data_IF_018256656308
#
_entry.id   IF_018256656308
#
_cell.length_a   1.000
_cell.length_b   1.000
_cell.length_c   1.000
_cell.angle_alpha   90.00
_cell.angle_beta   90.00
_cell.angle_gamma   90.00
#
_symmetry.space_group_name_H-M   'P 1'
#
loop_
_entity.id
_entity.type
_entity.pdbx_description
1 polymer ?
#
# COMPACT_ATOMS: atom_id res chain seq x y z
N UNK A 1 -56.93 -8.77 78.01
CA UNK A 1 -55.24 -8.99 77.33
C UNK A 1 -55.63 -8.65 75.86
N UNK A 2 -55.39 -8.08 75.34
CA UNK A 2 -55.50 -7.35 73.87
C UNK A 2 -53.54 -7.59 73.61
N UNK A 3 -53.60 -8.72 72.59
CA UNK A 3 -51.92 -8.44 72.39
C UNK A 3 -51.50 -8.35 71.22
N UNK A 4 -50.78 -6.91 70.60
CA UNK A 4 -50.08 -6.26 69.80
C UNK A 4 -48.92 -6.82 68.77
N UNK A 5 -49.01 -7.41 67.71
CA UNK A 5 -48.07 -8.02 67.28
C UNK A 5 -47.48 -7.00 66.10
N UNK A 6 -46.27 -6.26 66.47
CA UNK A 6 -45.40 -5.45 65.55
C UNK A 6 -44.64 -6.43 64.41
N UNK A 7 -44.82 -6.26 63.29
CA UNK A 7 -43.98 -6.80 62.00
C UNK A 7 -43.07 -5.45 61.58
N UNK A 8 -41.70 -5.79 62.42
CA UNK A 8 -40.28 -5.16 61.67
C UNK A 8 -40.20 -5.85 60.30
N UNK A 9 -40.05 -4.92 59.47
CA UNK A 9 -39.84 -4.95 58.09
C UNK A 9 -38.13 -4.52 58.22
N UNK A 10 -37.26 -5.55 57.66
CA UNK A 10 -35.72 -5.88 57.44
C UNK A 10 -35.87 -4.80 55.95
N UNK A 11 -35.65 -3.81 55.97
CA UNK A 11 -35.21 -3.24 54.34
C UNK A 11 -33.82 -3.79 54.24
N UNK A 12 -33.35 -4.36 53.18
CA UNK A 12 -32.14 -4.75 53.03
C UNK A 12 -31.85 -3.84 51.53
N UNK A 13 -30.60 -3.00 52.02
CA UNK A 13 -30.51 -1.94 51.17
C UNK A 13 -29.29 -2.85 49.88
N UNK A 14 -29.61 -3.26 48.92
CA UNK A 14 -28.88 -3.49 48.00
C UNK A 14 -27.73 -2.48 47.46
N UNK A 15 -26.56 -2.47 48.04
CA UNK A 15 -25.79 -1.33 47.50
C UNK A 15 -25.18 -1.63 46.29
N UNK A 16 -25.74 -1.10 45.31
CA UNK A 16 -25.87 -1.13 44.04
C UNK A 16 -23.88 -0.23 43.55
N UNK A 17 -22.98 -1.49 43.59
CA UNK A 17 -21.75 -0.97 43.08
C UNK A 17 -22.15 0.14 41.73
N UNK A 18 -21.70 1.04 41.56
CA UNK A 18 -21.47 1.75 40.35
C UNK A 18 -20.34 1.03 39.56
N UNK A 19 -20.70 0.04 38.60
CA UNK A 19 -19.88 -0.33 37.44
C UNK A 19 -18.88 1.19 36.91
N UNK A 20 -17.90 1.32 36.69
CA UNK A 20 -17.67 2.25 35.67
C UNK A 20 -18.17 2.17 34.66
N UNK A 21 -18.87 3.10 33.93
CA UNK A 21 -19.27 3.29 32.25
C UNK A 21 -18.30 2.29 31.67
N UNK A 22 -18.44 1.33 30.66
CA UNK A 22 -17.81 1.04 29.84
C UNK A 22 -18.24 1.98 28.93
N UNK A 23 -16.55 2.67 28.88
CA UNK A 23 -16.60 3.71 27.74
C UNK A 23 -15.92 2.96 26.45
N UNK A 24 -16.82 2.57 25.38
CA UNK A 24 -16.07 1.57 24.47
C UNK A 24 -15.49 2.64 23.45
N UNK A 25 -13.99 2.48 23.24
CA UNK A 25 -13.47 3.31 22.43
C UNK A 25 -13.88 3.21 20.90
N UNK A 26 -14.70 3.66 20.64
CA UNK A 26 -15.08 3.37 19.39
C UNK A 26 -13.96 3.62 18.29
N UNK A 27 -12.66 4.46 18.39
CA UNK A 27 -12.15 3.95 17.38
C UNK A 27 -11.05 2.71 17.62
N UNK A 28 -10.57 2.32 19.17
CA UNK A 28 -10.22 1.03 19.02
C UNK A 28 -11.03 -0.13 18.05
N UNK A 29 -12.56 0.05 18.26
CA UNK A 29 -13.34 -1.07 17.30
C UNK A 29 -13.74 -1.12 16.27
N UNK A 30 -12.76 0.11 15.59
CA UNK A 30 -12.44 0.06 14.19
C UNK A 30 -10.92 -1.02 13.56
N UNK A 31 -10.60 -0.90 14.64
CA UNK A 31 -9.12 -1.73 14.43
C UNK A 31 -8.73 -3.03 14.12
N UNK A 32 -10.00 -3.26 13.49
CA UNK A 32 -10.09 -5.14 12.88
C UNK A 32 -8.78 -5.58 12.78
N UNK A 33 -7.60 -5.35 12.30
CA UNK A 33 -6.67 -5.90 11.96
C UNK A 33 -5.63 -6.24 12.99
N UNK A 34 -5.90 -5.49 14.46
CA UNK A 34 -5.45 -5.60 15.94
C UNK A 34 -5.40 -7.06 16.17
N UNK A 35 -6.93 -7.77 15.92
CA UNK A 35 -6.96 -8.86 16.34
C UNK A 35 -6.82 -10.18 14.98
N UNK A 36 -7.55 -9.76 13.81
CA UNK A 36 -7.41 -10.41 12.92
C UNK A 36 -5.98 -10.94 12.48
N UNK A 37 -5.12 -10.50 12.54
CA UNK A 37 -3.85 -10.62 11.94
C UNK A 37 -3.15 -11.08 13.01
N UNK A 38 -3.22 -10.80 14.50
CA UNK A 38 -2.12 -11.52 15.17
C UNK A 38 -1.52 -10.71 16.21
N UNK A 39 -1.73 -9.39 15.89
CA UNK A 39 -1.25 -8.46 16.28
C UNK A 39 -1.43 -8.62 17.86
N UNK A 40 -2.50 -7.96 18.59
CA UNK A 40 -2.73 -8.33 19.95
C UNK A 40 -2.13 -9.58 20.83
N UNK A 41 -1.76 -11.04 20.21
CA UNK A 41 -0.89 -11.79 20.62
C UNK A 41 0.56 -11.78 20.17
N UNK A 42 0.47 -10.93 19.42
CA UNK A 42 2.49 -10.61 19.25
C UNK A 42 2.44 -9.51 19.98
N UNK A 43 1.69 -9.00 20.99
CA UNK A 43 2.25 -8.27 21.94
C UNK A 43 2.58 -8.52 23.38
N UNK A 44 2.08 -10.09 23.25
CA UNK A 44 2.64 -10.75 24.62
C UNK A 44 4.26 -11.08 24.42
N UNK A 45 4.89 -11.05 23.53
CA UNK A 45 5.81 -11.30 22.75
C UNK A 45 7.28 -9.76 23.11
N UNK A 46 6.59 -8.88 22.28
CA UNK A 46 7.11 -7.45 21.97
C UNK A 46 5.53 -6.50 21.27
N UNK A 47 6.28 -5.52 21.54
CA UNK A 47 5.18 -4.11 20.94
C UNK A 47 6.37 -3.40 20.08
N UNK A 48 7.65 -3.74 19.89
CA UNK A 48 7.89 -2.87 18.79
C UNK A 48 9.28 -2.44 19.35
N UNK A 49 9.66 -2.16 20.84
CA UNK A 49 10.40 -1.63 21.83
C UNK A 49 12.38 -1.65 21.22
N UNK A 50 13.08 -0.21 20.78
CA UNK A 50 14.46 -0.84 20.37
C UNK A 50 14.31 -0.36 19.03
N UNK A 51 13.22 -0.56 18.49
CA UNK A 51 13.67 -0.54 16.78
C UNK A 51 12.73 1.20 16.12
N UNK A 52 13.39 1.40 15.47
CA UNK A 52 13.56 2.81 14.80
C UNK A 52 13.24 2.86 13.11
N UNK A 53 11.71 3.08 12.79
CA UNK A 53 11.43 2.93 11.52
C UNK A 53 11.25 4.28 11.27
N UNK A 54 11.83 4.91 10.12
CA UNK A 54 11.47 5.85 8.95
C UNK A 54 10.31 5.90 8.35
N UNK A 55 9.57 6.72 8.09
CA UNK A 55 8.49 7.06 7.06
C UNK A 55 8.98 8.12 6.61
N UNK A 56 8.94 7.66 5.09
CA UNK A 56 9.27 8.42 3.99
C UNK A 56 8.04 8.01 3.34
N UNK A 57 7.05 10.28 3.85
CA UNK A 57 6.25 10.39 3.49
C UNK A 57 5.73 11.73 3.26
N UNK A 58 4.42 12.20 3.29
CA UNK A 58 4.47 13.93 2.91
C UNK A 58 4.60 14.85 4.71
N UNK A 59 5.46 14.04 5.49
CA UNK A 59 5.93 14.28 6.97
C UNK A 59 4.81 13.67 7.76
N UNK A 60 5.22 13.85 9.49
CA UNK A 60 4.58 13.56 10.32
C UNK A 60 4.48 14.37 11.27
N UNK A 61 2.87 14.90 11.59
CA UNK A 61 2.82 15.74 12.49
C UNK A 61 2.65 14.83 13.95
N UNK A 62 3.63 14.80 14.97
CA UNK A 62 4.06 14.12 15.77
C UNK A 62 3.68 14.70 17.51
N UNK A 63 2.73 16.11 16.97
CA UNK A 63 2.11 16.50 18.15
C UNK A 63 0.67 16.03 18.52
N UNK A 64 0.29 15.43 17.26
CA UNK A 64 -1.10 14.55 17.86
C UNK A 64 -1.16 13.51 18.66
N UNK A 65 -2.16 13.33 19.55
CA UNK A 65 -1.96 12.99 21.01
C UNK A 65 -1.10 10.90 21.02
N UNK A 66 -1.86 10.82 19.79
CA UNK A 66 -1.63 9.33 19.33
C UNK A 66 0.20 9.18 19.03
N UNK A 67 0.36 10.28 18.47
CA UNK A 67 1.94 10.15 18.29
C UNK A 67 2.92 10.68 19.52
N UNK A 68 2.64 11.14 20.63
CA UNK A 68 2.99 11.60 21.67
C UNK A 68 4.70 10.61 22.27
N UNK A 69 5.64 11.26 21.83
CA UNK A 69 7.08 10.27 22.21
C UNK A 69 6.72 9.31 20.99
N UNK A 70 6.65 8.98 20.42
CA UNK A 70 7.03 7.90 18.92
C UNK A 70 7.25 8.38 17.95
N UNK A 71 7.46 10.03 17.90
CA UNK A 71 8.21 10.57 16.69
C UNK A 71 9.44 11.13 17.63
N UNK A 72 11.35 10.53 17.07
CA UNK A 72 12.23 11.32 17.82
C UNK A 72 13.19 11.58 17.07
N UNK A 73 12.71 12.05 15.80
CA UNK A 73 13.78 12.95 15.20
C UNK A 73 13.33 12.85 13.64
N UNK A 74 13.83 13.65 12.88
CA UNK A 74 13.29 13.49 11.38
C UNK A 74 13.63 14.46 10.54
N UNK A 75 13.86 14.68 9.42
CA UNK A 75 14.12 15.37 8.50
C UNK A 75 13.26 16.33 7.36
N UNK A 76 13.29 17.20 6.85
CA UNK A 76 12.88 17.63 5.75
C UNK A 76 13.65 17.48 4.14
N UNK A 77 13.23 16.86 3.24
CA UNK A 77 14.26 16.94 2.11
C UNK A 77 13.62 17.52 1.09
N UNK A 78 12.67 17.71 1.20
CA UNK A 78 11.74 18.97 -0.08
C UNK A 78 11.82 20.22 0.09
N UNK A 79 12.76 20.59 1.24
CA UNK A 79 12.99 22.52 1.17
C UNK A 79 11.50 23.10 1.65
N UNK A 80 10.37 22.70 1.81
CA UNK A 80 9.20 22.46 1.86
C UNK A 80 8.69 22.27 3.23
N UNK A 81 8.89 21.99 4.38
CA UNK A 81 8.32 21.14 5.51
C UNK A 81 9.68 21.98 6.32
N UNK A 82 9.32 21.47 7.41
CA UNK A 82 10.14 22.08 9.25
C UNK A 82 11.21 21.42 8.82
N UNK A 83 12.58 21.60 9.46
CA UNK A 83 13.69 20.33 9.51
C UNK A 83 14.17 19.48 9.94
N UNK A 84 13.16 19.24 11.01
CA UNK A 84 13.08 18.13 11.77
C UNK A 84 11.78 16.71 11.06
N UNK A 85 11.54 17.16 10.01
CA UNK A 85 10.42 16.58 9.09
C UNK A 85 8.51 16.66 9.29
N UNK A 86 8.71 17.19 11.05
CA UNK A 86 7.31 17.48 11.67
C UNK A 86 5.84 18.38 11.23
N UNK A 87 6.23 19.04 10.00
CA UNK A 87 5.79 19.69 10.08
C UNK A 87 4.64 19.20 8.38
N UNK A 88 3.67 18.80 8.17
CA UNK A 88 3.01 17.68 6.77
C UNK A 88 3.39 18.88 5.82
N UNK A 89 4.01 18.35 4.48
CA UNK A 89 4.12 19.24 3.50
C UNK A 89 2.94 18.56 2.49
N UNK A 90 2.25 19.45 2.33
CA UNK A 90 1.41 19.67 0.92
C UNK A 90 1.61 19.49 -0.64
N UNK A 91 1.21 18.51 -1.19
CA UNK A 91 1.65 18.17 -2.66
C UNK A 91 1.27 19.46 -3.22
N UNK A 92 0.73 19.46 -4.78
CA UNK A 92 0.18 20.74 -5.37
C UNK A 92 -1.52 19.85 -5.75
N UNK A 93 -1.53 18.76 -5.10
CA UNK A 93 -3.23 18.12 -5.35
C UNK A 93 -3.30 17.26 -3.89
N UNK A 94 -2.65 17.41 -3.01
CA UNK A 94 -2.49 16.83 -1.78
C UNK A 94 -2.00 17.70 -0.95
N UNK A 95 -3.34 17.53 0.57
CA UNK A 95 -2.97 18.44 1.91
C UNK A 95 -1.92 18.09 2.73
N UNK A 96 -1.01 16.99 2.64
CA UNK A 96 -0.19 16.52 3.16
C UNK A 96 -0.58 15.54 4.37
N UNK A 97 -1.40 15.03 4.59
CA UNK A 97 -1.93 14.59 6.22
C UNK A 97 -1.82 13.27 6.00
N UNK A 98 -0.83 12.63 4.66
CA UNK A 98 -0.40 11.50 4.52
C UNK A 98 0.08 10.39 5.92
N UNK A 99 1.54 11.14 5.68
CA UNK A 99 2.21 10.63 6.74
C UNK A 99 2.36 10.85 8.36
N UNK A 100 1.18 11.41 8.46
CA UNK A 100 0.66 11.29 9.93
C UNK A 100 -0.35 10.14 10.27
N UNK A 101 -1.23 10.07 8.86
CA UNK A 101 -1.84 8.82 9.24
C UNK A 101 -1.21 7.71 8.85
N UNK A 102 -0.27 7.69 8.19
CA UNK A 102 0.62 6.34 8.11
C UNK A 102 1.83 5.88 9.19
N UNK A 103 2.35 6.89 9.81
CA UNK A 103 2.96 7.01 11.39
C UNK A 103 1.92 6.32 12.02
N UNK A 104 0.63 6.75 12.42
CA UNK A 104 -0.13 6.67 13.31
C UNK A 104 -0.82 5.11 13.28
N UNK A 105 -0.80 4.47 12.03
CA UNK A 105 -1.32 2.92 11.88
C UNK A 105 -0.02 2.19 12.36
N UNK A 106 1.36 2.68 12.28
CA UNK A 106 2.57 2.14 12.35
C UNK A 106 2.96 1.87 14.10
N UNK A 107 3.13 3.03 14.52
CA UNK A 107 3.46 3.33 15.93
C UNK A 107 2.26 4.13 16.61
N UNK A 108 1.33 4.60 16.96
CA UNK A 108 0.69 5.34 17.31
C UNK A 108 0.17 4.44 19.09
N UNK A 109 0.38 5.23 20.07
CA UNK A 109 0.10 5.17 21.26
C UNK A 109 -1.21 5.25 22.18
N UNK A 110 -2.22 5.64 21.24
CA UNK A 110 -3.50 6.18 22.08
C UNK A 110 -3.24 7.46 22.71
N UNK A 111 -4.69 8.22 23.23
CA UNK A 111 -4.44 9.07 24.07
C UNK A 111 -4.11 9.31 25.41
N UNK A 112 -3.84 8.15 26.13
CA UNK A 112 -3.12 8.36 27.45
C UNK A 112 -4.54 7.92 28.00
N UNK A 113 -5.34 6.92 27.91
CA UNK A 113 -5.72 6.22 28.65
C UNK A 113 -6.54 4.80 28.46
N UNK A 114 -6.04 4.31 27.31
CA UNK A 114 -6.53 3.03 26.81
C UNK A 114 -7.19 3.28 25.61
N UNK A 115 -7.58 4.51 25.07
CA UNK A 115 -8.21 5.06 24.20
C UNK A 115 -7.65 5.88 23.31
N UNK A 116 -8.39 5.89 21.94
CA UNK A 116 -7.96 6.42 20.59
C UNK A 116 -7.36 5.15 19.91
N UNK A 117 -6.83 5.37 19.12
CA UNK A 117 -5.98 4.32 17.59
C UNK A 117 -3.85 4.56 18.39
N UNK A 118 -4.19 3.01 17.91
CA UNK A 118 -2.80 2.34 18.51
C UNK A 118 -2.30 1.87 17.23
N UNK A 119 -0.89 1.97 17.40
CA UNK A 119 -0.09 1.40 16.00
C UNK A 119 0.08 -0.05 16.37
N UNK A 120 0.59 -0.42 15.29
CA UNK A 120 0.81 -2.18 14.91
C UNK A 120 2.14 -2.34 16.19
N UNK A 121 2.96 -2.01 16.28
CA UNK A 121 3.92 -1.87 16.51
C UNK A 121 4.23 -0.29 18.01
N UNK A 122 3.28 -0.18 19.06
CA UNK A 122 3.51 1.15 19.81
C UNK A 122 4.38 1.38 20.52
N UNK A 123 5.05 0.55 20.64
CA UNK A 123 6.66 1.14 21.22
C UNK A 123 8.14 1.02 20.38
N UNK A 124 8.05 1.18 19.00
CA UNK A 124 9.01 1.50 18.18
C UNK A 124 8.86 2.92 18.25
N UNK A 125 10.20 3.21 17.66
CA UNK A 125 10.26 4.83 17.18
C UNK A 125 9.98 5.21 15.82
N UNK A 126 9.43 6.34 15.27
CA UNK A 126 9.57 7.05 14.42
C UNK A 126 10.72 8.07 14.17
N UNK A 127 11.66 7.79 12.78
CA UNK A 127 11.95 8.80 12.23
C UNK A 127 11.10 9.47 11.02
N UNK A 128 10.74 11.37 11.20
CA UNK A 128 10.01 11.40 10.21
C UNK A 128 10.63 12.22 8.77
N UNK A 129 10.47 11.83 7.81
CA UNK A 129 11.38 12.07 6.63
C UNK A 129 9.56 12.30 5.86
N UNK A 130 10.19 14.00 5.52
CA UNK A 130 8.87 14.70 4.41
C UNK A 130 9.72 14.89 3.30
N UNK A 131 8.70 14.35 2.32
CA UNK A 131 8.69 14.43 1.07
C UNK A 131 7.76 15.37 0.16
N UNK A 132 7.88 16.41 -0.32
CA UNK A 132 6.80 17.17 -1.45
C UNK A 132 6.62 16.35 -2.95
N UNK A 133 5.54 15.60 -2.27
CA UNK A 133 5.20 14.84 -3.69
C UNK A 133 4.39 15.45 -4.36
N UNK A 134 4.63 15.51 -5.84
CA UNK A 134 4.26 16.16 -6.99
C UNK A 134 4.05 17.36 -6.70
N UNK A 135 4.83 18.59 -5.49
CA UNK A 135 4.82 19.86 -5.76
C UNK A 135 5.89 20.34 -6.82
N UNK A 136 5.27 21.15 -7.41
CA UNK A 136 5.70 21.97 -8.14
C UNK A 136 6.36 23.46 -7.54
N UNK A 137 6.11 23.64 -6.16
CA UNK A 137 6.98 24.51 -5.31
C UNK A 137 8.85 23.94 -4.88
N UNK A 138 9.12 22.60 -4.70
CA UNK A 138 10.10 22.32 -4.34
C UNK A 138 11.12 22.16 -5.40
N UNK A 139 12.71 22.93 -5.38
CA UNK A 139 13.60 22.69 -6.11
C UNK A 139 14.37 21.67 -5.91
N UNK A 140 14.01 20.29 -5.27
CA UNK A 140 14.90 19.25 -5.21
C UNK A 140 13.62 18.33 -5.78
N UNK A 141 13.86 17.67 -6.75
CA UNK A 141 13.38 16.34 -8.00
C UNK A 141 12.85 15.70 -6.65
N UNK A 142 11.38 15.16 -7.05
CA UNK A 142 11.19 13.99 -5.87
C UNK A 142 11.60 12.96 -5.95
N UNK A 143 12.33 12.38 -6.97
CA UNK A 143 13.68 11.03 -7.29
C UNK A 143 14.96 11.61 -6.58
N UNK A 144 15.54 12.74 -5.95
CA UNK A 144 16.87 13.10 -5.65
C UNK A 144 15.83 13.34 -4.36
N UNK A 145 14.77 13.78 -3.93
CA UNK A 145 14.12 13.54 -2.24
C UNK A 145 14.28 12.13 -1.63
N UNK A 146 13.67 11.32 -2.69
CA UNK A 146 13.59 9.71 -1.93
C UNK A 146 14.91 9.16 -1.94
N UNK A 147 15.80 9.45 -2.63
CA UNK A 147 17.25 9.16 -2.73
C UNK A 147 17.75 9.66 -1.27
N UNK A 148 17.55 11.06 -1.10
CA UNK A 148 18.17 11.45 0.13
C UNK A 148 17.68 11.12 1.88
N UNK A 149 16.60 11.11 0.97
CA UNK A 149 15.21 10.55 2.29
C UNK A 149 15.74 8.91 3.00
N UNK A 150 16.42 8.07 1.81
CA UNK A 150 16.33 6.73 2.21
C UNK A 150 18.13 6.62 2.83
N UNK A 151 19.36 7.53 2.71
CA UNK A 151 19.93 7.76 3.09
C UNK A 151 20.32 8.51 4.44
N UNK A 152 19.92 9.51 4.58
CA UNK A 152 19.71 10.01 5.95
C UNK A 152 18.57 9.28 7.12
N UNK A 153 17.63 8.17 6.61
CA UNK A 153 17.99 6.90 7.39
C UNK A 153 17.78 6.35 7.69
N UNK A 154 18.75 5.84 7.16
CA UNK A 154 20.02 4.73 7.27
C UNK A 154 21.21 5.49 8.30
N UNK A 155 21.40 6.53 7.84
CA UNK A 155 22.56 7.01 8.68
C UNK A 155 22.17 7.87 10.03
N UNK A 156 20.92 7.99 10.38
CA UNK A 156 19.99 8.15 11.46
C UNK A 156 19.51 7.12 12.15
N UNK A 157 20.17 5.61 12.03
CA UNK A 157 19.81 4.60 12.97
C UNK A 157 18.56 3.74 12.18
N UNK A 158 17.83 3.95 11.35
CA UNK A 158 16.22 3.13 10.80
C UNK A 158 16.57 1.82 10.32
N UNK A 159 16.37 0.70 11.15
CA UNK A 159 16.30 -0.06 10.81
C UNK A 159 15.28 -0.85 9.85
N UNK A 160 14.19 -0.09 9.83
CA UNK A 160 12.82 0.01 8.78
C UNK A 160 12.70 1.35 8.07
N UNK A 161 12.77 0.96 6.65
CA UNK A 161 12.18 1.88 5.98
C UNK A 161 10.50 1.74 5.48
N UNK A 162 9.70 2.49 5.80
CA UNK A 162 8.50 2.44 5.74
C UNK A 162 8.28 3.77 4.33
N UNK A 163 7.95 3.09 3.24
CA UNK A 163 7.71 3.86 2.13
C UNK A 163 5.78 3.37 1.45
N UNK A 164 5.07 4.45 1.87
CA UNK A 164 3.90 4.29 1.85
C UNK A 164 3.11 5.24 0.90
N UNK A 165 4.34 4.93 -0.47
CA UNK A 165 4.01 5.75 -1.91
C UNK A 165 4.38 4.62 -3.36
N UNK A 166 3.96 4.78 -4.07
CA UNK A 166 4.22 4.25 -5.40
C UNK A 166 4.30 4.78 -6.55
N UNK A 167 4.95 4.99 -7.90
CA UNK A 167 4.86 5.16 -9.28
C UNK A 167 4.12 4.58 -9.95
N UNK A 168 3.17 5.39 -10.84
CA UNK A 168 2.83 4.47 -11.94
C UNK A 168 3.55 3.89 -12.74
N UNK A 169 4.44 3.65 -12.58
CA UNK A 169 5.42 3.06 -13.68
C UNK A 169 6.25 1.63 -12.52
N UNK A 170 6.41 0.47 -13.78
CA UNK A 170 7.56 -0.15 -13.25
C UNK A 170 8.92 0.19 -12.97
N UNK A 171 9.73 1.57 -13.66
CA UNK A 171 11.08 1.68 -13.99
C UNK A 171 10.93 2.77 -12.60
N UNK A 172 11.77 2.42 -12.10
CA UNK A 172 13.13 3.38 -11.21
C UNK A 172 14.47 4.29 -11.88
N UNK A 173 14.46 5.56 -11.68
CA UNK A 173 15.85 6.72 -11.91
C UNK A 173 17.07 5.65 -11.06
N UNK A 174 17.77 5.81 -11.65
CA UNK A 174 19.54 5.10 -11.35
C UNK A 174 20.01 5.63 -9.75
N UNK A 175 19.71 6.88 -9.49
CA UNK A 175 19.83 7.38 -8.37
C UNK A 175 19.72 6.65 -7.06
N UNK A 176 18.22 5.77 -7.36
CA UNK A 176 17.27 5.13 -6.34
C UNK A 176 18.59 3.49 -6.61
N UNK A 177 19.36 2.90 -7.25
CA UNK A 177 19.79 2.20 -7.40
C UNK A 177 21.04 1.78 -6.16
N UNK A 178 21.87 3.07 -6.14
CA UNK A 178 22.88 3.28 -4.73
C UNK A 178 22.06 3.41 -3.28
N UNK A 179 20.64 3.87 -3.73
CA UNK A 179 19.95 4.37 -2.26
C UNK A 179 19.15 3.40 -1.81
N UNK A 180 18.99 2.41 -2.64
CA UNK A 180 18.34 1.31 -1.52
C UNK A 180 19.85 0.16 -1.61
N UNK A 181 20.71 0.03 -2.62
CA UNK A 181 21.87 -0.19 -1.90
C UNK A 181 22.50 -0.39 -0.59
N UNK A 182 22.18 1.06 -0.48
CA UNK A 182 22.83 1.68 0.92
C UNK A 182 21.78 1.14 2.03
N UNK A 183 20.84 1.37 2.04
CA UNK A 183 19.88 0.44 3.01
C UNK A 183 20.18 -0.44 3.43
N UNK A 184 20.05 -1.74 2.22
CA UNK A 184 20.39 -3.17 2.19
C UNK A 184 22.03 -3.96 2.49
N UNK A 185 22.36 -2.82 2.32
CA UNK A 185 24.15 -3.17 2.76
C UNK A 185 24.26 -2.53 4.35
N UNK A 186 23.38 -1.69 5.00
CA UNK A 186 23.35 -1.33 5.87
C UNK A 186 22.27 -2.16 7.04
N UNK A 187 21.41 -3.28 6.16
CA UNK A 187 21.24 -3.73 7.13
C UNK A 187 19.47 -3.49 7.39
N UNK A 188 19.04 -2.75 6.41
CA UNK A 188 17.94 -1.83 6.44
C UNK A 188 16.33 -2.40 5.72
N UNK A 189 15.50 -3.03 6.64
CA UNK A 189 14.63 -3.30 5.77
C UNK A 189 13.75 -2.08 5.38
N UNK A 190 13.25 -2.47 3.92
CA UNK A 190 12.66 -1.61 2.86
C UNK A 190 11.07 -2.14 3.11
N UNK A 191 10.14 -1.42 3.29
CA UNK A 191 8.95 -1.78 2.76
C UNK A 191 8.16 -0.97 2.15
N UNK A 192 7.53 -1.41 1.34
CA UNK A 192 6.80 -0.44 0.22
C UNK A 192 5.63 -0.73 -0.04
N UNK A 193 4.90 -0.39 -1.17
CA UNK A 193 3.21 0.14 -1.17
C UNK A 193 3.41 -0.66 -2.34
N UNK A 194 2.48 -1.72 -2.66
CA UNK A 194 2.34 -1.81 -4.32
C UNK A 194 1.47 -1.14 -5.13
N UNK A 195 0.88 -0.19 -4.91
CA UNK A 195 0.05 0.95 -5.10
C UNK A 195 -0.93 0.26 -5.86
N UNK A 196 -2.34 1.34 -5.94
CA UNK A 196 -3.98 1.23 -5.77
C UNK A 196 -4.20 1.08 -7.65
N UNK A 197 -5.80 0.18 -7.83
CA UNK A 197 -5.91 0.52 -9.23
C UNK A 197 -6.70 1.43 -9.36
N UNK A 198 -7.32 1.97 -8.24
CA UNK A 198 -8.33 3.10 -7.93
C UNK A 198 -7.55 3.95 -8.32
N UNK A 199 -6.23 4.36 -8.02
CA UNK A 199 -5.17 5.90 -8.49
C UNK A 199 -4.82 5.48 -9.98
N UNK A 200 -5.07 4.46 -10.59
CA UNK A 200 -4.38 4.33 -11.97
C UNK A 200 -3.14 3.06 -11.95
N UNK A 201 -2.59 2.73 -10.61
CA UNK A 201 -2.31 1.89 -10.68
C UNK A 201 -2.45 0.55 -10.61
N UNK A 202 -2.64 -0.06 -12.15
CA UNK A 202 -2.90 -1.59 -12.22
C UNK A 202 -2.34 -2.50 -12.17
N UNK A 203 -1.03 -2.43 -11.87
CA UNK A 203 0.23 -3.23 -12.07
C UNK A 203 1.24 -2.87 -10.89
N UNK A 204 1.96 -3.54 -10.07
CA UNK A 204 2.87 -3.18 -9.05
C UNK A 204 4.24 -1.84 -9.72
N UNK A 205 3.89 -0.94 -9.11
CA UNK A 205 4.76 0.37 -9.59
C UNK A 205 6.01 0.26 -8.61
N UNK A 206 7.13 1.12 -9.24
CA UNK A 206 8.35 1.56 -8.24
C UNK A 206 7.97 2.27 -6.52
N UNK A 207 8.65 2.01 -5.85
CA UNK A 207 9.90 0.96 -5.24
C UNK A 207 9.44 -0.60 -5.37
N UNK A 208 8.18 -0.64 -5.29
CA UNK A 208 7.77 -2.12 -5.13
C UNK A 208 8.23 -3.28 -5.82
N UNK A 209 8.65 -2.57 -6.84
CA UNK A 209 9.45 -3.75 -8.40
C UNK A 209 10.85 -3.89 -8.06
N UNK A 210 11.77 -3.07 -7.20
CA UNK A 210 12.53 -3.12 -7.01
C UNK A 210 13.06 -4.50 -6.32
N UNK A 211 14.14 -5.14 -6.36
CA UNK A 211 14.55 -6.39 -5.91
C UNK A 211 14.72 -6.16 -4.53
N UNK A 212 14.95 -6.93 -4.00
CA UNK A 212 15.09 -6.74 -2.34
C UNK A 212 14.23 -5.75 -1.53
N UNK A 213 13.38 -5.36 -1.79
CA UNK A 213 12.21 -4.25 -0.97
C UNK A 213 11.12 -5.35 -0.72
N UNK A 214 10.30 -4.96 0.36
CA UNK A 214 8.86 -6.15 0.59
C UNK A 214 8.06 -4.94 0.10
N UNK A 215 7.62 -5.73 -1.03
CA UNK A 215 6.10 -4.88 -1.39
C UNK A 215 5.49 -5.89 -0.99
N UNK A 216 4.21 -5.02 -0.47
CA UNK A 216 2.94 -5.08 0.42
C UNK A 216 1.45 -4.47 -0.77
N UNK A 217 1.47 -5.78 -0.73
CA UNK A 217 -0.14 -6.08 -1.25
C UNK A 217 -1.52 -6.06 -0.25
N UNK A 218 -2.57 -5.60 -0.76
CA UNK A 218 -3.98 -5.24 -0.31
C UNK A 218 -4.90 -6.31 0.17
N UNK A 219 -5.37 -6.45 1.06
CA UNK A 219 -7.24 -7.07 1.37
C UNK A 219 -7.87 -6.51 1.70
N UNK A 220 -9.76 -6.52 1.76
CA UNK A 220 -10.51 -6.20 2.35
C UNK A 220 -10.41 -6.94 3.47
N UNK A 221 -11.40 -6.31 4.53
CA UNK A 221 -12.02 -6.73 5.83
C UNK A 221 -12.68 -8.30 5.78
N UNK A 222 -12.69 -8.89 4.13
CA UNK A 222 -12.84 -9.86 4.25
C UNK A 222 -11.94 -10.94 3.75
N UNK A 223 -10.43 -10.30 3.77
CA UNK A 223 -9.31 -11.27 3.48
C UNK A 223 -9.30 -11.41 1.73
N UNK A 224 -10.21 -10.80 1.10
CA UNK A 224 -9.96 -10.70 -0.38
C UNK A 224 -9.25 -9.98 -0.96
N UNK A 225 -8.67 -10.14 -2.14
CA UNK A 225 -7.90 -9.00 -2.81
C UNK A 225 -8.50 -7.92 -2.82
N UNK A 226 -8.09 -6.33 -2.56
CA UNK A 226 -8.88 -5.61 -2.83
C UNK A 226 -8.95 -5.22 -4.85
N UNK A 227 -9.81 -5.09 -4.86
CA UNK A 227 -9.70 -4.34 -6.27
C UNK A 227 -9.27 -3.05 -6.58
N UNK A 228 -9.97 -2.11 -5.60
CA UNK A 228 -9.22 -0.95 -5.95
C UNK A 228 -8.32 -0.66 -5.34
N UNK A 229 -8.11 -1.01 -3.83
CA UNK A 229 -6.86 -0.30 -3.26
C UNK A 229 -5.74 -1.43 -3.18
N UNK A 230 -5.50 -2.02 -4.08
CA UNK A 230 -4.35 -2.76 -4.19
C UNK A 230 -4.03 -3.73 -5.98
N UNK A 231 -2.62 -3.08 -6.43
CA UNK A 231 -2.65 -3.68 -7.85
C UNK A 231 -1.94 -5.00 -7.40
N UNK A 232 -1.49 -5.42 -8.54
CA UNK A 232 -1.46 -6.78 -8.88
C UNK A 232 0.42 -6.91 -9.65
N UNK A 233 0.84 -8.06 -9.13
CA UNK A 233 2.45 -8.04 -9.53
C UNK A 233 3.13 -9.20 -9.09
N UNK A 234 4.29 -9.58 -9.51
CA UNK A 234 4.86 -10.40 -9.00
C UNK A 234 5.71 -10.58 -7.98
N UNK A 235 5.97 -9.59 -8.03
CA UNK A 235 7.04 -8.88 -6.49
C UNK A 235 6.29 -8.59 -5.19
N UNK A 236 5.08 -8.99 -5.48
CA UNK A 236 4.60 -8.86 -3.76
C UNK A 236 4.87 -9.78 -3.32
N UNK A 237 5.57 -9.31 -2.05
CA UNK A 237 5.86 -10.31 -0.88
C UNK A 237 4.87 -10.70 0.20
N UNK A 238 3.84 -9.99 0.42
CA UNK A 238 2.89 -10.58 1.21
C UNK A 238 1.59 -9.80 0.58
N UNK A 239 0.37 -9.71 1.34
CA UNK A 239 -0.53 -9.07 1.80
C UNK A 239 -1.17 -8.95 2.94
N UNK A 240 -1.63 -7.61 3.08
CA UNK A 240 -2.22 -6.79 4.41
C UNK A 240 -3.50 -6.14 3.82
N UNK A 241 -4.06 -5.89 5.74
CA UNK A 241 -4.79 -4.78 5.57
C UNK A 241 -5.30 -3.35 4.20
N UNK A 242 -5.88 -3.38 3.43
CA UNK A 242 -5.82 -2.23 3.11
C UNK A 242 -7.40 -1.67 2.93
N UNK A 243 -8.23 -2.20 3.36
CA UNK A 243 -9.70 -1.42 3.44
C UNK A 243 -10.37 -0.73 4.68
N UNK A 244 -10.89 -0.12 5.06
CA UNK A 244 -11.36 0.66 6.25
C UNK A 244 -10.64 1.00 7.36
N UNK A 245 -9.42 1.31 7.19
CA UNK A 245 -7.73 1.49 8.10
C UNK A 245 -8.54 2.79 8.27
N UNK A 246 -8.34 2.57 9.85
CA UNK A 246 -8.37 4.24 10.75
C UNK A 246 -7.39 4.65 11.27
N UNK A 247 -6.75 6.10 11.12
CA UNK A 247 -5.56 7.09 11.40
C UNK A 247 -5.99 8.24 12.06
N UNK A 248 -5.01 8.75 12.49
CA UNK A 248 -5.41 10.21 12.64
C UNK A 248 -5.05 11.14 11.77
N UNK A 249 -5.74 12.35 11.63
CA UNK A 249 -5.29 13.27 10.88
C UNK A 249 -4.25 14.38 11.71
N UNK A 250 -3.39 15.64 11.38
CA UNK A 250 -2.76 16.78 11.63
C UNK A 250 -3.87 17.00 12.69
N UNK A 251 -4.81 17.68 12.79
CA UNK A 251 -6.00 18.22 13.00
C UNK A 251 -6.60 17.14 14.30
N UNK A 252 -6.13 16.10 14.76
CA UNK A 252 -6.27 15.52 15.52
C UNK A 252 -7.64 15.00 15.01
N UNK A 253 -8.20 14.25 13.61
CA UNK A 253 -9.98 13.75 13.61
C UNK A 253 -9.35 12.44 13.08
N UNK A 254 -10.43 11.70 13.55
CA UNK A 254 -10.26 10.50 12.61
C UNK A 254 -10.66 9.93 11.30
N UNK A 255 -9.82 9.43 10.79
CA UNK A 255 -10.44 9.33 8.84
C UNK A 255 -10.31 7.80 8.50
N UNK A 256 -10.97 7.28 8.34
CA UNK A 256 -11.10 5.87 7.27
C UNK A 256 -10.72 5.79 6.11
N UNK A 257 -9.40 5.39 5.28
CA UNK A 257 -8.99 5.37 4.12
C UNK A 257 -8.91 4.16 3.57
N UNK A 258 -9.02 3.63 2.10
CA UNK A 258 -8.43 2.67 1.39
C UNK A 258 -7.11 2.68 0.54
N UNK A 259 -6.26 2.20 0.88
CA UNK A 259 -5.38 1.57 0.14
C UNK A 259 -4.10 0.60 0.36
N UNK A 260 -3.38 0.45 -0.48
CA UNK A 260 -1.80 -0.07 -0.05
C UNK A 260 -1.15 0.60 0.92
N UNK A 261 -1.27 1.67 0.82
CA UNK A 261 -0.35 3.20 1.53
C UNK A 261 -0.99 2.37 3.01
N UNK A 262 -2.24 2.20 3.32
CA UNK A 262 -2.17 1.53 4.47
C UNK A 262 -1.97 0.30 5.29
N UNK A 263 -1.25 -0.76 4.02
CA UNK A 263 -0.80 -1.88 4.58
C UNK A 263 0.55 -1.51 4.43
N UNK A 264 0.99 -0.98 3.81
CA UNK A 264 2.56 -1.22 4.02
C UNK A 264 2.84 -1.01 5.55
N UNK A 265 2.23 0.52 6.53
CA UNK A 265 2.98 0.61 7.90
C UNK A 265 1.96 -0.61 8.92
N UNK A 266 1.28 -0.89 8.67
CA UNK A 266 1.30 -2.74 8.95
C UNK A 266 1.83 -3.45 8.67
N UNK A 267 2.63 -3.44 7.85
CA UNK A 267 4.27 -4.70 7.66
C UNK A 267 5.34 -3.79 8.14
N UNK A 268 5.41 -2.78 7.67
CA UNK A 268 6.65 -2.34 8.43
C UNK A 268 6.56 -2.33 10.11
N UNK A 269 5.35 -2.38 10.71
CA UNK A 269 5.49 -2.05 12.25
C UNK A 269 5.49 -3.75 12.71
N UNK A 270 4.84 -4.71 11.96
CA UNK A 270 5.01 -5.71 11.81
C UNK A 270 6.94 -6.66 11.93
N UNK A 271 7.23 -6.21 10.61
CA UNK A 271 9.00 -5.67 10.71
C UNK A 271 9.61 -5.41 12.04
N UNK A 272 9.12 -4.88 12.65
CA UNK A 272 9.41 -4.07 13.62
C UNK A 272 9.34 -4.78 14.92
N UNK A 273 8.49 -5.52 15.16
CA UNK A 273 7.84 -6.93 16.15
C UNK A 273 9.09 -7.98 15.88
N UNK A 274 9.30 -8.18 14.73
CA UNK A 274 10.15 -9.48 14.39
C UNK A 274 11.49 -8.71 14.77
N UNK A 275 11.99 -7.71 14.53
CA UNK A 275 13.26 -7.18 14.45
C UNK A 275 13.75 -7.21 16.63
N UNK A 276 12.38 -6.59 17.03
CA UNK A 276 12.51 -6.36 18.68
C UNK A 276 12.62 -7.88 19.17
N UNK A 277 11.72 -8.91 18.66
CA UNK A 277 11.47 -10.25 19.14
C UNK A 277 13.33 -11.04 19.01
N UNK A 278 13.55 -10.38 17.58
CA UNK A 278 14.71 -11.58 17.15
C UNK A 278 16.04 -10.45 16.45
N UNK A 279 16.86 -9.99 17.29
CA UNK A 279 17.48 -8.52 17.42
C UNK A 279 18.80 -9.11 17.01
N UNK A 280 19.56 -10.64 16.75
CA UNK A 280 20.36 -10.83 15.95
C UNK A 280 19.99 -11.52 14.41
N UNK A 281 19.00 -11.01 14.01
CA UNK A 281 18.58 -11.42 12.34
C UNK A 281 18.62 -10.47 11.84
N UNK A 282 19.58 -10.88 10.75
CA UNK A 282 19.07 -10.24 9.60
C UNK A 282 17.82 -9.40 8.65
N UNK A 283 18.20 -8.49 7.97
CA UNK A 283 17.28 -8.01 7.09
C UNK A 283 16.51 -9.18 5.82
N UNK A 284 17.31 -9.90 5.84
CA UNK A 284 16.85 -11.30 4.70
C UNK A 284 15.90 -12.27 5.56
N UNK A 285 17.04 -12.48 6.99
CA UNK A 285 16.28 -12.99 8.01
C UNK A 285 14.86 -12.93 8.58
N UNK A 286 14.87 -11.31 9.11
CA UNK A 286 13.36 -10.74 9.69
C UNK A 286 12.50 -11.59 8.03
N UNK A 287 12.82 -10.74 6.75
CA UNK A 287 11.94 -10.39 6.15
C UNK A 287 11.37 -11.77 5.55
N UNK A 288 12.33 -13.20 5.60
CA UNK A 288 11.96 -14.42 5.36
C UNK A 288 10.83 -15.01 6.64
N UNK A 289 11.65 -14.41 7.87
CA UNK A 289 10.06 -14.73 8.76
C UNK A 289 8.99 -14.26 8.34
N UNK A 290 8.63 -12.85 8.01
CA UNK A 290 7.22 -12.52 7.56
C UNK A 290 6.71 -13.19 6.23
N UNK A 291 7.51 -13.32 5.15
CA UNK A 291 7.28 -14.38 4.74
C UNK A 291 6.79 -15.59 4.60
N UNK A 292 7.59 -16.40 5.30
CA UNK A 292 7.35 -17.81 5.81
C UNK A 292 6.46 -17.85 6.35
N UNK A 293 5.85 -17.37 7.91
CA UNK A 293 4.39 -17.29 8.38
C UNK A 293 3.34 -16.76 7.74
N UNK A 294 3.46 -16.37 6.52
CA UNK A 294 1.96 -15.75 6.17
C UNK A 294 1.63 -16.71 5.59
N UNK A 295 -0.46 -16.53 5.81
CA UNK A 295 -1.26 -17.43 5.91
C UNK A 295 -1.40 -17.24 4.53
N UNK A 296 -1.90 -18.20 3.90
CA UNK A 296 -2.56 -18.80 2.49
C UNK A 296 -3.69 -18.22 2.24
N UNK A 297 -4.60 -18.07 3.41
CA UNK A 297 -6.06 -17.96 3.62
C UNK A 297 -6.50 -18.56 2.27
N UNK A 298 -6.88 -20.11 2.22
CA UNK A 298 -6.77 -20.88 1.21
C UNK A 298 -6.63 -20.58 -0.13
N UNK A 299 -5.64 -19.97 -0.62
CA UNK A 299 -5.44 -19.07 -1.79
C UNK A 299 -4.07 -20.35 -2.57
N UNK A 300 -3.65 -20.40 -3.53
CA UNK A 300 -2.47 -20.88 -4.57
C UNK A 300 -1.11 -19.66 -4.08
N UNK A 301 -0.12 -19.91 -2.91
CA UNK A 301 0.72 -19.06 -3.18
C UNK A 301 1.81 -19.62 -3.63
N UNK A 302 3.22 -18.70 -3.87
CA UNK A 302 2.95 -17.57 -4.03
C UNK A 302 2.19 -17.14 -5.07
N UNK A 303 1.77 -15.98 -5.15
CA UNK A 303 0.96 -15.55 -6.16
C UNK A 303 1.44 -13.64 -6.66
N UNK A 304 0.75 -13.31 -7.99
CA UNK A 304 0.39 -11.92 -8.06
C UNK A 304 -0.28 -11.45 -7.18
N UNK A 305 -1.25 -11.68 -6.19
CA UNK A 305 -2.65 -10.54 -5.74
C UNK A 305 -2.28 -10.93 -4.67
N UNK A 306 -1.67 -12.21 -3.59
CA UNK A 306 -1.75 -12.24 -2.29
C UNK A 306 -0.06 -12.34 -2.33
N UNK A 307 0.76 -12.26 -2.63
CA UNK A 307 2.49 -12.76 -2.66
C UNK A 307 2.36 -14.18 -2.07
N UNK A 308 2.99 -14.41 -0.95
CA UNK A 308 2.78 -15.60 -0.85
C UNK A 308 1.72 -15.84 0.61
N UNK A 309 0.95 -14.93 0.49
CA UNK A 309 -0.11 -15.17 1.51
C UNK A 309 -0.29 -13.55 2.28
N UNK A 310 -1.18 -14.03 3.44
CA UNK A 310 -1.46 -13.08 4.29
C UNK A 310 -0.57 -12.97 5.10
N UNK A 311 0.15 -11.51 6.14
CA UNK A 311 0.59 -11.50 7.15
C UNK A 311 -0.06 -12.05 8.26
N UNK A 312 0.85 -12.59 9.20
CA UNK A 312 0.11 -13.29 10.51
C UNK A 312 1.61 -12.82 11.31
N UNK A 313 1.12 -11.90 12.25
CA UNK A 313 1.89 -11.14 13.47
C UNK A 313 2.64 -12.02 14.77
N UNK A 314 1.22 -12.36 15.18
CA UNK A 314 1.72 -13.80 16.42
C UNK A 314 2.23 -14.75 15.72
N UNK A 315 2.15 -16.07 14.62
CA UNK A 315 3.40 -16.62 13.69
C UNK A 315 4.65 -16.09 13.53
N UNK A 316 4.40 -14.66 12.86
CA UNK A 316 6.13 -13.96 12.82
C UNK A 316 6.27 -13.87 13.48
N UNK A 317 6.10 -13.47 15.07
CA UNK A 317 7.12 -13.51 16.06
C UNK A 317 7.39 -14.23 17.17
N UNK A 318 6.26 -15.93 17.07
CA UNK A 318 6.85 -16.95 18.11
C UNK A 318 7.33 -18.46 17.16
N UNK A 319 6.58 -18.06 15.98
CA UNK A 319 6.94 -19.70 15.15
C UNK A 319 8.61 -20.06 14.81
N UNK A 320 8.76 -20.72 14.99
CA UNK A 320 10.06 -21.50 14.49
C UNK A 320 10.44 -21.40 12.54
N UNK A 321 11.15 -20.62 12.19
CA UNK A 321 11.26 -20.17 10.72
C UNK A 321 12.93 -20.99 10.64
N UNK A 322 13.36 -21.61 9.29
CA UNK A 322 14.09 -22.29 8.66
C UNK A 322 15.47 -20.52 8.31
N UNK A 323 16.24 -20.76 8.72
CA UNK A 323 17.51 -19.79 8.18
C UNK A 323 17.41 -19.41 6.96
N UNK A 324 16.84 -17.89 5.95
CA UNK A 324 17.02 -17.92 4.87
C UNK A 324 18.06 -18.50 4.20
N UNK A 325 17.66 -19.39 3.01
CA UNK A 325 19.01 -19.78 2.29
C UNK A 325 18.43 -18.88 0.73
N UNK A 326 17.63 -17.75 0.95
CA UNK A 326 17.92 -16.88 -0.90
C UNK A 326 18.65 -15.91 -0.69
N UNK A 327 18.79 -15.25 -1.79
CA UNK A 327 19.64 -14.28 -2.22
C UNK A 327 19.61 -13.19 -0.70
N UNK A 328 20.30 -11.82 -0.60
CA UNK A 328 19.74 -11.05 0.43
C UNK A 328 19.32 -9.91 -0.57
N UNK A 329 18.87 -8.60 0.24
CA UNK A 329 18.53 -7.83 -0.85
C UNK A 329 19.57 -7.22 -1.47
N UNK A 330 20.43 -7.05 -1.10
CA UNK A 330 21.65 -6.58 -1.60
C UNK A 330 22.47 -7.57 -2.56
N UNK A 331 22.62 -8.55 -2.65
CA UNK A 331 22.67 -9.45 -3.72
C UNK A 331 21.52 -9.53 -4.83
N UNK A 332 20.33 -9.52 -4.51
CA UNK A 332 18.78 -9.25 -5.59
C UNK A 332 19.12 -8.21 -6.47
N UNK A 333 19.51 -7.03 -6.01
CA UNK A 333 19.64 -5.76 -6.18
C UNK A 333 20.77 -5.60 -7.35
N UNK A 334 21.54 -6.04 -6.94
CA UNK A 334 23.46 -6.04 -7.27
C UNK A 334 23.08 -6.58 -8.57
N UNK A 335 22.23 -8.25 -8.69
CA UNK A 335 22.53 -9.02 -9.37
C UNK A 335 21.10 -8.14 -11.17
N UNK A 336 20.35 -7.72 -10.43
CA UNK A 336 19.41 -7.05 -11.07
C UNK A 336 20.17 -5.53 -11.88
N UNK A 337 20.99 -4.99 -11.36
CA UNK A 337 21.35 -3.66 -11.81
C UNK A 337 22.43 -3.74 -12.93
N UNK A 338 23.30 -5.20 -12.16
CA UNK A 338 24.23 -5.59 -13.71
C UNK A 338 23.64 -6.18 -14.69
N UNK A 339 22.34 -6.91 -14.87
CA UNK A 339 21.70 -7.37 -15.68
C UNK A 339 21.05 -6.25 -16.72
N UNK A 340 20.57 -5.28 -16.05
CA UNK A 340 19.62 -4.10 -16.57
C UNK A 340 20.43 -2.82 -17.08
N UNK A 341 21.18 -2.13 -16.22
CA UNK A 341 22.16 -1.40 -15.71
C UNK A 341 22.84 -1.54 -16.87
N UNK A 342 22.92 -1.16 -18.28
CA UNK A 342 23.91 -1.24 -19.24
C UNK A 342 25.45 -0.26 -18.84
N UNK A 343 26.63 -0.52 -18.82
CA UNK A 343 27.60 0.32 -18.82
C UNK A 343 27.70 0.73 -20.30
N UNK A 344 28.05 2.27 -20.05
CA UNK A 344 28.03 2.96 -20.88
C UNK A 344 29.44 2.47 -21.37
N UNK A 345 29.58 1.42 -22.82
CA UNK A 345 30.43 0.92 -23.45
C UNK A 345 31.06 2.11 -24.77
N UNK A 346 32.70 2.98 -24.00
CA UNK A 346 32.77 3.94 -24.96
C UNK A 346 33.27 2.85 -26.10
N UNK A 347 32.45 3.35 -27.15
CA UNK A 347 32.90 2.71 -28.52
C UNK A 347 34.08 3.08 -28.92
N UNK A 348 35.13 2.15 -28.64
CA UNK A 348 36.66 2.73 -29.33
C UNK A 348 36.33 2.65 -30.59
N UNK A 349 36.24 3.22 -31.50
CA UNK A 349 35.98 2.90 -33.03
C UNK A 349 37.31 1.68 -33.47
N UNK A 350 36.61 0.75 -33.39
CA UNK A 350 37.42 -0.19 -34.07
C UNK A 350 38.06 0.27 -35.44
N UNK A 351 39.09 0.27 -35.69
CA UNK A 351 39.36 0.60 -37.39
C UNK A 351 38.59 -0.05 -38.21
N UNK A 352 38.01 1.03 -38.87
CA UNK A 352 37.09 0.61 -39.82
C UNK A 352 37.83 -0.44 -40.88
N UNK A 353 37.36 -1.28 -40.89
CA UNK A 353 37.99 -2.32 -42.11
C UNK A 353 37.78 -1.55 -43.55
N UNK A 354 38.91 -2.00 -44.15
CA UNK A 354 39.11 -1.33 -45.34
C UNK A 354 37.43 -2.36 -46.67
N UNK A 355 36.72 -1.47 -46.89
CA UNK A 355 35.98 -1.92 -47.54
C UNK A 355 36.43 -2.78 -48.94
N UNK A 356 36.08 -4.33 -48.96
CA UNK A 356 36.36 -4.67 -50.09
C UNK A 356 35.39 -4.30 -51.06
N UNK A 357 35.40 -4.40 -52.30
CA UNK A 357 34.48 -3.68 -53.08
C UNK A 357 33.20 -4.36 -53.55
N UNK A 358 31.95 -4.56 -53.58
CA UNK A 358 30.54 -4.98 -53.34
C UNK A 358 30.86 -5.80 -54.62
N UNK A 359 30.48 -6.94 -54.81
CA UNK A 359 30.24 -7.73 -55.91
C UNK A 359 28.80 -7.74 -56.61
N UNK A 360 28.51 -7.50 -57.58
CA UNK A 360 27.64 -7.23 -58.54
C UNK A 360 26.20 -7.38 -58.17
N UNK A 361 25.40 -6.94 -57.72
CA UNK A 361 24.08 -7.07 -57.57
C UNK A 361 23.29 -7.69 -58.52
N UNK A 362 22.59 -8.97 -58.20
CA UNK A 362 21.16 -9.59 -58.55
C UNK A 362 20.85 -8.85 -58.56
N UNK A 363 19.79 -8.60 -59.75
CA UNK A 363 18.64 -8.04 -59.62
C UNK A 363 17.53 -8.70 -58.55
N UNK A 364 16.82 -7.97 -58.21
CA UNK A 364 15.89 -8.47 -57.13
C UNK A 364 14.52 -9.00 -58.04
N UNK A 365 13.57 -9.80 -57.54
CA UNK A 365 12.38 -10.91 -58.45
C UNK A 365 11.20 -9.40 -57.97
N UNK A 366 10.63 -9.57 -59.08
CA UNK A 366 9.33 -8.84 -59.24
C UNK A 366 8.41 -8.77 -58.34
N UNK A 367 7.86 -8.05 -57.46
CA UNK A 367 6.76 -7.95 -56.15
C UNK A 367 5.74 -8.24 -56.96
N UNK A 368 5.13 -9.36 -56.22
CA UNK A 368 3.59 -9.45 -56.63
C UNK A 368 2.35 -8.86 -56.70
N UNK A 369 1.87 -8.58 -57.80
CA UNK A 369 0.83 -7.79 -58.05
C UNK A 369 -0.63 -7.81 -56.76
N UNK A 370 -0.65 -7.39 -56.32
CA UNK A 370 -1.68 -6.90 -55.77
C UNK A 370 -3.06 -6.40 -56.01
N UNK A 371 -3.79 -7.82 -56.05
CA UNK A 371 -5.37 -7.44 -56.25
C UNK A 371 -6.07 -6.48 -55.68
N UNK A 372 -6.25 -5.72 -56.48
CA UNK A 372 -7.00 -4.30 -56.27
C UNK A 372 -8.40 -5.27 -55.69
N UNK A 373 -9.16 -6.00 -55.61
CA UNK A 373 -9.97 -6.50 -54.47
C UNK A 373 -10.21 -6.56 -53.04
N UNK A 374 -8.43 -7.04 -52.95
CA UNK A 374 -8.48 -6.89 -51.26
C UNK A 374 -7.79 -6.22 -50.12
N UNK A 375 -7.86 -4.98 -50.92
CA UNK A 375 -7.97 -3.32 -50.37
C UNK A 375 -8.68 -2.91 -49.57
N UNK A 376 -10.06 -3.67 -49.92
CA UNK A 376 -11.41 -3.25 -49.16
C UNK A 376 -12.18 -4.02 -48.65
N UNK A 377 -11.23 -5.13 -48.23
CA UNK A 377 -11.62 -6.34 -46.96
C UNK A 377 -11.23 -6.23 -45.46
N UNK A 378 -11.96 -5.94 -44.53
CA UNK A 378 -11.42 -5.53 -43.79
C UNK A 378 -10.67 -6.61 -43.03
N UNK A 379 -9.46 -6.22 -42.85
CA UNK A 379 -8.41 -6.93 -41.73
C UNK A 379 -8.86 -7.52 -40.72
N UNK A 380 -7.75 -8.64 -39.88
CA UNK A 380 -8.51 -8.57 -38.44
C UNK A 380 -8.19 -7.45 -37.47
N UNK A 381 -7.02 -6.67 -37.56
CA UNK A 381 -7.24 -5.26 -37.22
C UNK A 381 -8.24 -4.68 -36.96
N UNK A 382 -8.93 -3.85 -38.38
CA UNK A 382 -10.28 -3.49 -38.95
C UNK A 382 -10.96 -3.82 -38.31
N UNK A 383 -11.41 -5.23 -38.20
CA UNK A 383 -12.51 -5.89 -37.75
C UNK A 383 -12.32 -6.15 -35.86
N UNK A 384 -11.73 -6.21 -35.34
CA UNK A 384 -11.48 -5.92 -33.82
C UNK A 384 -11.23 -4.57 -33.34
N UNK A 385 -10.90 -4.07 -34.27
CA UNK A 385 -10.31 -2.11 -33.16
C UNK A 385 -11.72 -1.48 -33.61
N UNK A 386 -11.98 -1.70 -34.78
CA UNK A 386 -13.01 -0.90 -35.64
C UNK A 386 -14.32 -0.93 -35.83
N UNK A 387 -14.75 -1.71 -36.18
CA UNK A 387 -16.17 -2.72 -37.11
C UNK A 387 -17.04 -2.98 -35.63
N UNK A 388 -16.15 -4.02 -34.83
CA UNK A 388 -17.07 -4.50 -33.28
C UNK A 388 -17.35 -3.29 -32.41
N UNK A 389 -16.73 -2.67 -32.37
CA UNK A 389 -17.03 -1.30 -31.08
C UNK A 389 -18.16 -0.46 -32.19
N UNK A 390 -18.05 -0.59 -33.05
CA UNK A 390 -18.88 0.68 -33.91
C UNK A 390 -20.27 -0.19 -33.95
N UNK A 391 -20.24 -1.45 -34.25
CA UNK A 391 -21.94 -1.96 -34.34
C UNK A 391 -22.11 -2.11 -32.61
N UNK A 392 -20.97 -2.24 -31.86
CA UNK A 392 -21.86 -2.58 -30.20
C UNK A 392 -21.98 -0.87 -30.20
N UNK A 393 -21.97 0.24 -30.45
CA UNK A 393 -22.15 1.54 -30.22
C UNK A 393 -23.70 1.47 -30.80
N UNK A 394 -23.53 1.33 -32.34
CA UNK A 394 -24.65 1.16 -32.69
C UNK A 394 -26.05 0.30 -32.45
N UNK A 395 -26.00 -0.50 -31.82
CA UNK A 395 -26.65 -1.27 -31.49
C UNK A 395 -27.34 -1.10 -30.42
N UNK A 396 -26.55 -0.33 -29.38
CA UNK A 396 -27.27 0.22 -27.95
C UNK A 396 -27.72 1.32 -28.25
N UNK A 397 -27.44 2.23 -29.48
CA UNK A 397 -27.89 3.25 -29.89
C UNK A 397 -30.02 3.39 -30.16
N UNK A 398 -29.79 2.09 -30.65
CA UNK A 398 -30.62 1.77 -31.34
C UNK A 398 -31.86 0.81 -30.35
N UNK A 399 -31.06 0.70 -29.08
CA UNK A 399 -32.06 -0.16 -28.37
C UNK A 399 -32.70 0.82 -27.06
N UNK A 400 -31.57 2.19 -26.92
CA UNK A 400 -32.02 2.92 -25.92
C UNK A 400 -33.12 3.98 -26.74
N UNK A 401 -33.30 4.37 -27.88
CA UNK A 401 -33.71 4.60 -28.87
C UNK A 401 -35.71 3.38 -28.63
N UNK A 402 -35.40 2.49 -29.13
CA UNK A 402 -36.51 1.65 -28.96
C UNK A 402 -36.83 1.25 -27.60
N UNK A 403 -36.57 1.52 -26.58
CA UNK A 403 -37.09 1.66 -24.90
C UNK A 403 -37.47 2.85 -24.63
N UNK A 404 -36.73 4.14 -25.33
CA UNK A 404 -37.26 5.56 -25.23
C UNK A 404 -39.16 5.62 -25.74
N UNK A 405 -39.06 4.66 -27.00
CA UNK A 405 -40.80 4.87 -27.80
C UNK A 405 -41.84 3.72 -26.69
N UNK A 406 -40.73 2.89 -26.59
CA UNK A 406 -42.14 1.53 -25.55
C UNK A 406 -42.27 2.46 -24.33
N UNK A 407 -41.64 3.13 -23.23
CA UNK A 407 -41.72 4.09 -22.32
C UNK A 407 -42.65 5.37 -22.52
N UNK A 408 -42.76 5.87 -23.57
CA UNK A 408 -43.28 6.93 -24.37
C UNK A 408 -44.56 6.83 -24.43
N UNK A 409 -44.90 5.26 -25.16
CA UNK A 409 -46.17 4.28 -25.79
C UNK A 409 -47.01 3.99 -24.56
N UNK A 410 -46.40 3.53 -23.14
CA UNK A 410 -46.82 3.04 -22.25
C UNK A 410 -47.25 4.47 -21.39
N UNK A 411 -46.46 5.34 -20.82
CA UNK A 411 -46.74 6.81 -20.29
C UNK A 411 -47.94 7.38 -21.06
N UNK A 412 -48.10 7.73 -22.52
CA UNK A 412 -49.32 7.81 -23.28
C UNK A 412 -50.32 6.72 -22.84
N UNK A 413 -50.34 5.18 -22.86
CA UNK A 413 -51.21 4.44 -22.18
C UNK A 413 -52.06 4.66 -20.88
N UNK A 414 -50.65 4.45 -19.66
CA UNK A 414 -51.63 4.62 -19.02
C UNK A 414 -52.69 6.30 -18.91
N UNK A 415 -51.93 7.21 -19.13
CA UNK A 415 -52.81 8.44 -19.45
C UNK A 415 -54.21 8.19 -20.28
N UNK A 416 -54.39 7.34 -20.82
CA UNK A 416 -55.15 7.48 -21.60
C UNK A 416 -56.47 6.21 -20.96
N UNK A 417 -56.29 5.51 -19.87
CA UNK A 417 -57.35 4.74 -19.28
C UNK A 417 -57.35 5.17 -17.88
N UNK A 418 -58.49 6.72 -17.39
CA UNK A 418 -58.80 6.70 -16.28
C UNK A 418 -60.19 6.06 -15.86
N UNK A 419 -60.24 5.30 -16.17
CA UNK A 419 -61.58 3.93 -15.74
C UNK A 419 -60.92 3.04 -15.18
N UNK A 420 -60.70 2.52 -14.00
CA UNK A 420 -60.91 0.87 -13.81
C UNK A 420 -60.25 1.25 -12.05
N UNK A 421 -60.19 2.52 -11.45
CA UNK A 421 -60.41 1.93 -10.05
C UNK A 421 -61.54 2.81 -9.04
N UNK A 422 -62.55 2.49 -9.25
CA UNK A 422 -63.98 2.63 -8.45
C UNK A 422 -64.80 1.24 -8.92
N UNK A 423 -64.97 0.81 -7.65
CA UNK A 423 -65.47 -0.61 -7.32
C UNK A 423 -65.09 -2.15 -7.71
N UNK A 424 -64.10 -2.83 -7.45
CA UNK A 424 -64.43 -4.09 -6.61
C UNK A 424 -63.32 -4.22 -5.39
#
# INVERSE_FOLDING_TARGET
MLATVLFGGTVAGSVVLDAPAAHADQIRDLQYWLTDYGFLEAWNTTKGAGVTVAVIDSGVDGTVAELNGAVIGGTDVSGLGSADGQTPVAGDDDDGEHGTLVASLLAGRGTGDGTGLIGVAPEASILAVSVGFGSTRSTVSNDDQIAQGIRWAVDNGADVINMSLTRNTLYWPESWDDAFLYAFENDVVVVAAAGNRGSGTTEVGAPATIPGVLAVGGVDRNKTASFDASSQGITIAVSAPSEKLVGVMPDSTYVQWDGTSAAAPIVSGLVALVRAAYPDLDAAGVMNRVIATANANGQAVPSPIYGNGLIDAAAAVTRYVAPATDATPTELLTEWITLHRRAEIEVVPTEVPVAEAPAAAHEDPALPAQNALTAWLPNQLTLTYISLPLAVLVGFGILVTLFGIGATRHIKRIRRNPKDFAQS
#
